data_IF_712771617831
#
_entry.id   IF_712771617831
#
_cell.length_a   1.000
_cell.length_b   1.000
_cell.length_c   1.000
_cell.angle_alpha   90.00
_cell.angle_beta   90.00
_cell.angle_gamma   90.00
#
_symmetry.space_group_name_H-M   'P 1'
#
loop_
_entity.id
_entity.type
_entity.pdbx_description
1 polymer ?
#
# COMPACT_ATOMS: atom_id res chain seq x y z
N UNK A 1 -20.16 -4.05 14.34
CA UNK A 1 -18.96 -3.42 13.85
C UNK A 1 -18.74 -4.79 13.19
N UNK A 2 -18.53 -4.61 11.79
CA UNK A 2 -17.92 -5.93 11.47
C UNK A 2 -16.18 -5.94 11.22
N UNK A 3 -15.85 -6.97 11.07
CA UNK A 3 -14.15 -6.82 10.13
C UNK A 3 -14.17 -7.56 9.20
N UNK A 4 -13.28 -6.76 8.18
CA UNK A 4 -13.37 -6.86 6.88
C UNK A 4 -11.63 -7.57 6.51
N UNK A 5 -11.38 -8.70 6.22
CA UNK A 5 -10.04 -9.23 5.53
C UNK A 5 -10.37 -9.21 4.44
N UNK A 6 -9.51 -8.64 3.13
CA UNK A 6 -9.16 -8.79 1.49
C UNK A 6 -7.48 -8.54 1.71
N UNK A 7 -7.70 -9.39 0.54
CA UNK A 7 -6.44 -9.07 -0.82
C UNK A 7 -6.27 -8.49 -1.78
N UNK A 8 -5.62 -7.42 -2.35
CA UNK A 8 -5.36 -6.49 -3.31
C UNK A 8 -3.93 -6.77 -3.74
N UNK A 9 -4.24 -6.72 -5.12
CA UNK A 9 -3.00 -6.39 -5.87
C UNK A 9 -2.88 -5.46 -6.40
N UNK A 10 -1.78 -4.55 -5.79
CA UNK A 10 -1.43 -3.09 -6.58
C UNK A 10 -0.31 -3.08 -7.17
N UNK A 11 -0.03 -1.82 -8.37
CA UNK A 11 0.79 -1.92 -9.14
C UNK A 11 1.62 -0.66 -8.81
N UNK A 12 2.92 -0.68 -8.14
CA UNK A 12 4.13 0.55 -8.55
C UNK A 12 4.80 0.36 -10.34
N UNK A 13 4.87 1.49 -10.14
CA UNK A 13 5.67 1.78 -11.75
C UNK A 13 6.90 2.50 -11.21
N UNK A 14 8.05 1.92 -12.02
CA UNK A 14 9.36 2.93 -11.89
C UNK A 14 9.88 3.17 -13.40
N UNK A 15 10.17 3.91 -13.35
CA UNK A 15 10.94 4.42 -14.75
C UNK A 15 12.39 4.58 -14.36
N UNK A 16 13.20 3.80 -15.33
CA UNK A 16 14.13 3.26 -15.08
C UNK A 16 15.22 4.09 -16.10
N UNK A 17 14.34 4.62 -17.31
CA UNK A 17 14.80 5.82 -17.95
C UNK A 17 15.14 4.87 -19.88
N UNK A 18 15.34 3.31 -19.16
CA UNK A 18 15.16 2.68 -20.88
C UNK A 18 14.16 1.43 -20.71
N UNK A 19 13.45 1.54 -19.25
CA UNK A 19 12.20 0.30 -19.68
C UNK A 19 11.38 1.03 -18.25
N UNK A 20 10.18 0.89 -18.50
CA UNK A 20 9.12 1.03 -17.12
C UNK A 20 8.86 -0.29 -16.30
N UNK A 21 9.26 -0.34 -15.39
CA UNK A 21 9.69 -1.55 -14.31
C UNK A 21 8.14 -1.79 -13.75
N UNK A 22 7.57 -2.86 -13.84
CA UNK A 22 6.13 -2.43 -13.16
C UNK A 22 6.17 -3.51 -11.96
N UNK A 23 6.03 -3.56 -10.97
CA UNK A 23 6.11 -4.60 -9.84
C UNK A 23 4.93 -4.49 -9.10
N UNK A 24 4.25 -6.22 -9.36
CA UNK A 24 3.65 -6.27 -8.70
C UNK A 24 3.52 -6.16 -6.97
N UNK A 25 2.39 -6.16 -6.09
CA UNK A 25 2.54 -5.85 -4.94
C UNK A 25 1.58 -5.79 -4.05
N UNK A 26 1.44 -7.21 -3.53
CA UNK A 26 -0.08 -7.69 -2.53
C UNK A 26 -0.03 -6.83 -1.23
N UNK A 27 -0.81 -6.37 -1.45
CA UNK A 27 -1.81 -6.43 0.30
C UNK A 27 -2.32 -6.72 0.73
N UNK A 28 -2.44 -7.08 2.16
CA UNK A 28 -3.24 -7.63 2.77
C UNK A 28 -3.71 -6.90 3.63
N UNK A 29 -5.26 -6.57 3.83
CA UNK A 29 -5.79 -5.42 4.65
C UNK A 29 -6.75 -6.25 5.91
N UNK A 30 -6.74 -5.62 7.21
CA UNK A 30 -7.56 -5.79 7.48
C UNK A 30 -8.24 -4.58 8.30
N UNK A 31 -9.63 -4.94 8.26
CA UNK A 31 -9.86 -3.06 8.87
C UNK A 31 -11.70 -3.75 9.52
N UNK A 32 -11.80 -2.82 10.62
CA UNK A 32 -13.27 -2.75 11.30
C UNK A 32 -13.73 -1.83 10.39
N UNK A 33 -14.91 -1.97 10.33
CA UNK A 33 -15.99 -1.27 9.61
C UNK A 33 -17.03 -1.23 10.51
N UNK A 34 -17.64 0.22 11.10
CA UNK A 34 -18.78 0.40 11.27
C UNK A 34 -19.67 1.56 10.74
N UNK A 35 -20.40 1.32 10.41
CA UNK A 35 -21.20 1.99 9.41
C UNK A 35 -20.55 2.30 8.12
N UNK A 36 -20.58 3.41 7.51
CA UNK A 36 -19.13 3.57 6.19
C UNK A 36 -18.10 3.75 7.26
N UNK A 37 -17.53 3.91 7.93
CA UNK A 37 -16.42 4.45 8.41
C UNK A 37 -14.96 3.29 8.93
N UNK A 38 -14.40 3.23 8.46
CA UNK A 38 -13.18 2.43 8.91
C UNK A 38 -12.34 2.69 10.42
N UNK A 39 -12.47 1.89 11.07
CA UNK A 39 -12.07 2.31 12.64
C UNK A 39 -10.95 2.25 12.90
N UNK A 40 -10.16 0.75 12.56
CA UNK A 40 -8.98 0.60 12.52
C UNK A 40 -8.50 -0.22 11.60
N UNK A 41 -7.01 -0.01 10.76
CA UNK A 41 -6.57 -0.83 9.82
C UNK A 41 -5.60 -1.22 10.18
N UNK A 42 -5.10 -2.74 9.74
CA UNK A 42 -4.10 -3.17 9.28
C UNK A 42 -3.79 -3.43 8.16
N UNK A 43 -2.56 -3.25 7.85
CA UNK A 43 -1.96 -3.87 6.34
C UNK A 43 -1.08 -4.45 6.37
N UNK A 44 -0.31 -5.62 5.24
CA UNK A 44 0.89 -6.08 4.91
C UNK A 44 0.93 -6.07 3.96
N UNK A 45 2.10 -5.36 3.13
CA UNK A 45 2.62 -5.34 2.08
C UNK A 45 3.60 -6.28 1.35
N UNK A 46 3.11 -7.35 0.09
CA UNK A 46 4.38 -8.34 -0.16
C UNK A 46 4.82 -7.83 -1.52
N UNK A 47 6.09 -7.90 -1.75
CA UNK A 47 6.26 -8.00 -3.12
C UNK A 47 7.98 -8.42 -2.94
N UNK A 48 8.62 -8.47 -4.10
CA UNK A 48 10.03 -9.70 -4.54
C UNK A 48 10.96 -8.37 -4.39
N UNK A 49 11.29 -8.12 -3.18
CA UNK A 49 12.54 -7.24 -3.12
C UNK A 49 13.62 -7.92 -3.60
N UNK A 50 13.76 -8.95 -2.65
CA UNK A 50 15.62 -9.92 -3.17
C UNK A 50 15.39 -9.90 -4.80
N UNK A 51 14.52 -10.32 -5.60
CA UNK A 51 14.79 -10.49 -7.02
C UNK A 51 14.71 -8.82 -7.61
N UNK A 52 14.27 -7.82 -7.16
CA UNK A 52 14.29 -6.63 -7.83
C UNK A 52 15.77 -6.30 -7.37
N UNK A 53 16.51 -6.11 -6.33
CA UNK A 53 17.74 -5.65 -6.17
C UNK A 53 18.65 -6.62 -6.88
N UNK A 54 18.58 -7.74 -6.93
CA UNK A 54 19.27 -8.46 -7.58
C UNK A 54 19.27 -8.33 -9.66
N UNK A 55 18.12 -7.92 -10.16
CA UNK A 55 17.77 -7.71 -10.95
C UNK A 55 17.98 -6.36 -11.58
N UNK A 56 18.23 -5.16 -10.66
CA UNK A 56 18.28 -3.57 -10.81
C UNK A 56 19.00 -3.37 -9.77
N UNK A 57 20.49 -3.48 -9.40
CA UNK A 57 21.54 -3.60 -8.33
C UNK A 57 21.70 -2.09 -7.96
N UNK A 58 20.94 -1.44 -8.93
CA UNK A 58 21.30 0.32 -8.86
C UNK A 58 20.26 0.70 -7.75
N UNK A 59 18.90 -0.30 -7.81
CA UNK A 59 17.50 0.36 -7.11
C UNK A 59 18.22 0.47 -5.55
N UNK A 60 17.87 1.82 -5.03
CA UNK A 60 17.84 2.11 -3.62
C UNK A 60 16.62 1.11 -2.73
N UNK A 61 17.11 0.42 -1.89
CA UNK A 61 15.85 -0.41 -1.39
C UNK A 61 15.41 0.43 -0.59
N UNK A 62 15.77 1.49 0.11
CA UNK A 62 14.98 2.10 1.05
C UNK A 62 14.23 3.25 0.32
N UNK A 63 14.48 4.07 -0.69
CA UNK A 63 13.64 4.78 -1.47
C UNK A 63 12.42 3.95 -2.04
N UNK A 64 12.39 2.27 -2.88
CA UNK A 64 11.70 1.71 -3.16
C UNK A 64 10.60 1.40 -2.16
N UNK A 65 11.33 1.08 -1.02
CA UNK A 65 10.36 0.57 0.32
C UNK A 65 9.04 1.89 0.65
N UNK A 66 9.84 2.93 0.66
CA UNK A 66 8.78 4.60 1.00
C UNK A 66 8.42 4.62 -0.45
N UNK A 67 8.52 4.77 -1.64
CA UNK A 67 7.39 4.87 -3.02
C UNK A 67 6.17 3.29 -3.13
N UNK A 68 6.93 2.43 -2.00
CA UNK A 68 5.71 1.48 -2.56
C UNK A 68 4.99 1.66 -1.37
N UNK A 69 5.36 1.93 -0.22
CA UNK A 69 4.27 2.33 0.92
C UNK A 69 3.20 3.49 0.47
N UNK A 70 3.87 4.70 -0.47
CA UNK A 70 2.81 5.89 -0.55
C UNK A 70 1.98 5.47 -1.58
N UNK A 71 2.23 4.69 -2.70
CA UNK A 71 1.68 4.22 -3.81
C UNK A 71 0.82 2.79 -3.11
N UNK A 72 0.74 1.77 -2.00
CA UNK A 72 -0.19 1.17 -1.55
C UNK A 72 -1.30 2.29 -0.43
N UNK A 73 -0.57 3.40 0.45
CA UNK A 73 -1.57 4.68 0.77
C UNK A 73 -2.48 5.05 0.14
N UNK A 74 -2.17 5.42 -0.84
CA UNK A 74 -3.24 6.01 -2.37
C UNK A 74 -3.62 4.91 -2.90
N UNK A 75 -3.56 3.78 -2.60
CA UNK A 75 -4.20 3.08 -3.04
C UNK A 75 -5.67 2.31 -2.84
N UNK A 76 -4.60 1.88 -0.80
CA UNK A 76 -6.18 1.63 0.20
C UNK A 76 -7.15 3.06 0.46
N UNK A 77 -6.38 4.07 0.53
CA UNK A 77 -7.49 5.14 0.29
C UNK A 77 -8.72 5.17 -0.83
N UNK A 78 -8.02 5.09 -2.20
CA UNK A 78 -9.11 4.97 -3.14
C UNK A 78 -10.13 3.74 -2.98
N UNK A 79 -9.04 2.73 -2.40
CA UNK A 79 -10.06 1.29 -2.32
C UNK A 79 -11.58 1.89 -1.44
N UNK A 80 -11.16 2.47 -0.45
CA UNK A 80 -12.10 2.92 0.62
C UNK A 80 -13.30 3.86 -0.30
N UNK A 81 -12.71 4.89 -0.71
CA UNK A 81 -13.60 6.22 -1.58
C UNK A 81 -14.32 5.12 -2.62
N UNK A 82 -13.79 4.08 -3.19
CA UNK A 82 -15.10 3.36 -4.24
C UNK A 82 -15.98 2.62 -3.64
N UNK A 83 -16.20 2.27 -2.35
CA UNK A 83 -16.63 1.79 -1.34
C UNK A 83 -17.49 2.21 -0.48
N UNK A 84 -17.57 3.59 -0.84
CA UNK A 84 -18.39 4.98 -0.26
C UNK A 84 -17.90 4.78 1.56
N UNK A 85 -16.63 3.83 1.85
CA UNK A 85 -16.07 4.65 2.96
C UNK A 85 -15.62 5.58 3.41
N UNK A 86 -15.45 6.01 4.54
CA UNK A 86 -14.69 7.31 5.35
C UNK A 86 -13.74 6.35 6.03
N UNK A 87 -11.80 7.10 5.95
CA UNK A 87 -11.33 6.91 6.29
C UNK A 87 -10.30 7.70 7.16
N UNK A 88 -10.26 8.41 8.03
CA UNK A 88 -9.62 9.15 8.44
C UNK A 88 -7.52 8.49 9.14
N UNK A 89 -7.01 8.96 8.21
CA UNK A 89 -5.52 8.69 8.58
C UNK A 89 -5.17 8.57 10.30
N UNK A 90 -5.01 7.60 11.03
CA UNK A 90 -4.74 7.81 11.85
C UNK A 90 -3.28 8.38 12.42
N UNK A 91 -2.51 8.39 11.55
CA UNK A 91 -0.98 8.67 11.26
C UNK A 91 -0.62 10.44 11.83
N UNK A 92 -2.11 11.14 11.71
CA UNK A 92 -1.54 12.58 12.86
C UNK A 92 -0.97 12.65 13.89
N UNK A 93 -1.10 11.49 15.08
CA UNK A 93 -1.49 11.98 16.25
C UNK A 93 -0.14 11.16 16.82
N UNK A 94 1.43 11.32 16.46
CA UNK A 94 2.57 11.34 16.84
C UNK A 94 3.40 12.64 16.95
N UNK A 95 2.62 13.20 16.44
CA UNK A 95 3.86 14.74 17.13
C UNK A 95 2.85 15.70 18.24
N UNK A 96 2.77 15.46 19.35
CA UNK A 96 2.22 16.07 20.44
C UNK A 96 3.14 15.72 21.65
#
# INVERSE_FOLDING_TARGET
MIWVVERLIVYHFIDLGFEMLKIPIRVEVEYGLEGSTVTSLSKKTLYNLPYLIKQYPKLNQEKLNTAIEQTVKKELSDHFKVRGYTYRNQEERKDG
#
